data_IF_218521236001
#
_entry.id   IF_218521236001
#
_cell.length_a   1.000
_cell.length_b   1.000
_cell.length_c   1.000
_cell.angle_alpha   90.00
_cell.angle_beta   90.00
_cell.angle_gamma   90.00
#
_symmetry.space_group_name_H-M   'P 1'
#
loop_
_entity.id
_entity.type
_entity.pdbx_description
1 polymer ?
#
# COMPACT_ATOMS: atom_id res chain seq x y z
N UNK A 1 18.85 -1.59 -22.43
CA UNK A 1 19.08 -3.29 -22.82
C UNK A 1 19.24 -3.71 -21.90
N UNK A 2 19.94 -3.45 -20.97
CA UNK A 2 20.35 -4.76 -19.62
C UNK A 2 18.59 -4.62 -18.82
N UNK A 3 18.18 -3.77 -18.36
CA UNK A 3 16.86 -4.11 -17.95
C UNK A 3 15.68 -5.07 -18.77
N UNK A 4 15.91 -4.84 -20.15
CA UNK A 4 15.07 -5.71 -21.37
C UNK A 4 15.85 -7.34 -20.85
N UNK A 5 17.04 -7.47 -20.88
CA UNK A 5 17.28 -8.64 -20.61
C UNK A 5 16.76 -9.52 -19.23
N UNK A 6 17.25 -8.42 -18.24
CA UNK A 6 16.52 -9.41 -16.94
C UNK A 6 15.58 -9.40 -17.14
N UNK A 7 14.31 -8.53 -17.83
CA UNK A 7 12.91 -9.00 -18.08
C UNK A 7 12.14 -10.46 -18.55
N UNK A 8 12.75 -10.43 -19.76
CA UNK A 8 12.73 -11.16 -20.85
C UNK A 8 13.47 -12.58 -20.88
N UNK A 9 14.57 -12.52 -19.81
CA UNK A 9 15.16 -13.73 -20.10
C UNK A 9 16.65 -13.56 -20.02
N UNK A 10 16.68 -13.04 -21.64
CA UNK A 10 18.03 -12.35 -22.61
C UNK A 10 19.53 -12.42 -21.98
N UNK A 11 20.11 -12.74 -22.85
CA UNK A 11 21.60 -12.09 -22.40
C UNK A 11 21.96 -11.09 -23.82
N UNK A 12 22.74 -10.34 -22.93
CA UNK A 12 23.21 -8.64 -23.95
C UNK A 12 23.70 -9.01 -25.12
N UNK A 13 24.22 -10.36 -25.53
CA UNK A 13 24.77 -10.34 -26.81
C UNK A 13 23.97 -11.53 -27.60
N UNK A 14 22.73 -11.98 -26.88
CA UNK A 14 21.62 -12.61 -27.50
C UNK A 14 21.50 -11.75 -29.17
N UNK A 15 21.31 -12.16 -30.34
CA UNK A 15 21.12 -11.50 -31.83
C UNK A 15 19.88 -11.76 -32.04
N UNK A 16 18.62 -12.26 -30.88
CA UNK A 16 16.95 -12.20 -31.11
C UNK A 16 16.49 -11.49 -30.00
N UNK A 17 17.12 -10.86 -28.96
CA UNK A 17 16.98 -10.19 -28.30
C UNK A 17 16.04 -9.08 -28.91
N UNK A 18 14.86 -8.98 -27.55
CA UNK A 18 14.06 -7.73 -28.16
C UNK A 18 14.59 -6.41 -28.31
N UNK A 19 15.36 -5.67 -29.10
CA UNK A 19 15.85 -4.17 -28.98
C UNK A 19 14.93 -2.75 -29.61
N UNK A 20 15.05 -2.17 -29.10
CA UNK A 20 14.68 -0.56 -30.05
C UNK A 20 15.64 -0.58 -31.47
N UNK A 21 15.13 0.06 -32.23
CA UNK A 21 15.66 0.60 -33.44
C UNK A 21 16.14 1.81 -32.94
N UNK A 22 16.14 2.53 -32.06
CA UNK A 22 16.76 3.66 -31.78
C UNK A 22 17.08 3.81 -30.15
N UNK A 23 17.94 4.43 -29.71
CA UNK A 23 18.26 5.37 -28.49
C UNK A 23 17.21 6.47 -28.37
N UNK A 24 16.58 7.28 -29.01
CA UNK A 24 15.87 8.44 -29.30
C UNK A 24 14.57 8.68 -28.07
N UNK A 25 14.11 7.02 -27.40
CA UNK A 25 13.26 7.01 -26.34
C UNK A 25 13.41 7.85 -24.91
N UNK A 26 14.16 8.83 -24.83
CA UNK A 26 14.55 9.66 -23.73
C UNK A 26 13.96 10.86 -23.45
N UNK A 27 13.72 11.45 -22.61
CA UNK A 27 13.11 12.62 -22.18
C UNK A 27 13.75 14.21 -22.66
N UNK A 28 14.14 14.34 -24.10
CA UNK A 28 14.47 15.28 -24.49
C UNK A 28 14.43 16.75 -23.97
N UNK A 29 15.33 17.76 -23.67
CA UNK A 29 15.88 18.85 -23.27
C UNK A 29 14.71 19.68 -24.27
N UNK A 30 14.20 20.88 -24.24
CA UNK A 30 13.53 21.91 -24.82
C UNK A 30 14.31 22.18 -25.94
N UNK A 31 16.36 22.57 -25.97
CA UNK A 31 16.71 22.88 -26.82
C UNK A 31 16.54 21.45 -28.21
N UNK A 32 16.98 20.47 -27.73
CA UNK A 32 17.00 19.28 -28.58
C UNK A 32 15.32 19.11 -28.52
N UNK A 33 14.09 19.60 -28.77
CA UNK A 33 13.16 19.45 -28.80
C UNK A 33 12.76 20.48 -30.16
N UNK A 34 13.38 21.96 -29.96
CA UNK A 34 13.28 23.09 -30.56
C UNK A 34 13.92 22.75 -31.96
N UNK A 35 15.01 21.88 -31.87
CA UNK A 35 16.02 21.46 -33.13
C UNK A 35 15.43 20.11 -33.90
N UNK A 36 14.83 19.19 -33.06
CA UNK A 36 14.54 18.04 -33.95
C UNK A 36 12.72 18.95 -34.75
N UNK A 37 12.37 20.10 -33.52
CA UNK A 37 11.35 20.65 -34.78
C UNK A 37 11.57 21.77 -35.13
N UNK A 38 12.79 21.81 -36.00
CA UNK A 38 12.93 23.80 -36.54
C UNK A 38 12.14 23.92 -37.75
N UNK A 39 11.39 22.79 -38.29
CA UNK A 39 10.86 23.15 -39.16
C UNK A 39 9.52 23.59 -39.53
N UNK A 40 9.15 23.27 -37.91
CA UNK A 40 7.33 23.81 -37.28
C UNK A 40 7.65 24.42 -35.88
N UNK A 41 8.23 25.50 -35.67
CA UNK A 41 8.88 26.04 -34.36
C UNK A 41 7.28 26.39 -33.42
N UNK A 42 6.42 26.64 -34.22
CA UNK A 42 4.80 26.23 -33.64
C UNK A 42 4.73 25.60 -32.79
N UNK A 43 4.99 24.16 -32.99
CA UNK A 43 4.63 23.16 -32.37
C UNK A 43 5.41 23.01 -30.68
N UNK A 44 6.12 23.81 -31.18
CA UNK A 44 6.89 23.76 -29.65
C UNK A 44 6.70 25.01 -28.59
N UNK A 45 6.20 26.03 -29.33
CA UNK A 45 5.40 27.66 -28.99
C UNK A 45 3.76 27.21 -28.48
N UNK A 46 3.10 25.91 -29.10
CA UNK A 46 2.29 25.36 -28.88
C UNK A 46 1.99 25.04 -27.58
N UNK A 47 3.07 24.21 -27.12
CA UNK A 47 2.84 23.51 -26.23
C UNK A 47 3.00 24.12 -24.91
N UNK A 48 3.33 25.58 -24.86
CA UNK A 48 3.23 26.87 -23.35
C UNK A 48 1.89 27.17 -23.22
N UNK A 49 1.28 27.23 -24.58
CA UNK A 49 -0.41 27.54 -24.52
C UNK A 49 -1.06 26.49 -24.43
N UNK A 50 -0.73 25.10 -24.52
CA UNK A 50 -1.72 24.49 -23.66
C UNK A 50 -1.26 24.06 -22.20
N UNK A 51 0.15 24.67 -21.84
CA UNK A 51 0.43 24.66 -20.34
C UNK A 51 -0.39 25.90 -19.45
N UNK A 52 -0.16 26.65 -20.55
CA UNK A 52 -1.21 27.80 -20.09
C UNK A 52 -2.35 27.74 -19.62
N UNK A 53 -2.94 26.83 -20.04
CA UNK A 53 -4.83 26.40 -20.33
C UNK A 53 -5.07 25.50 -19.26
N UNK A 54 -3.73 24.65 -18.39
CA UNK A 54 -4.19 23.41 -17.56
C UNK A 54 -3.37 24.23 -16.41
N UNK A 55 -4.96 24.21 -15.26
CA UNK A 55 -4.91 24.28 -14.39
C UNK A 55 -5.44 23.16 -13.33
N UNK A 56 -3.93 22.59 -12.81
CA UNK A 56 -4.39 21.45 -12.18
C UNK A 56 -3.69 21.22 -10.74
N UNK A 57 -4.81 21.32 -9.65
CA UNK A 57 -4.49 21.45 -8.37
C UNK A 57 -4.95 20.31 -7.84
N UNK A 58 -3.81 20.06 -6.77
CA UNK A 58 -4.18 18.72 -5.80
C UNK A 58 -5.00 19.06 -4.39
N UNK A 59 -5.92 18.73 -4.40
CA UNK A 59 -6.56 19.15 -2.98
C UNK A 59 -6.10 17.98 -2.04
N UNK A 60 -5.13 18.35 -1.56
CA UNK A 60 -4.43 17.33 -0.13
C UNK A 60 -4.82 17.56 1.47
N UNK A 61 -5.89 18.77 1.69
CA UNK A 61 -6.86 18.74 2.46
C UNK A 61 -8.44 17.73 2.53
N UNK A 62 -8.97 17.21 1.05
CA UNK A 62 -10.29 16.62 1.15
C UNK A 62 -10.32 15.35 1.57
N UNK A 63 -11.08 14.99 2.56
CA UNK A 63 -11.42 13.31 3.02
C UNK A 63 -12.13 12.72 1.87
N UNK A 64 -11.50 11.55 1.37
CA UNK A 64 -11.87 11.10 0.08
C UNK A 64 -13.05 9.94 0.67
N UNK A 65 -12.77 9.63 1.72
CA UNK A 65 -13.44 8.49 2.48
C UNK A 65 -15.24 7.85 1.92
N UNK A 66 -15.35 6.45 1.60
CA UNK A 66 -16.74 6.47 1.16
C UNK A 66 -17.54 6.70 2.55
N UNK A 67 -18.83 7.19 2.33
CA UNK A 67 -19.76 6.77 3.43
C UNK A 67 -19.86 5.47 3.51
N UNK A 68 -20.12 5.06 4.87
CA UNK A 68 -20.75 3.62 5.10
C UNK A 68 -22.20 3.44 5.10
N UNK A 69 -22.96 2.89 3.84
CA UNK A 69 -24.46 2.77 4.37
C UNK A 69 -24.80 2.48 5.06
N UNK A 70 -25.48 2.89 5.91
CA UNK A 70 -26.40 2.71 7.53
C UNK A 70 -27.93 2.26 7.35
N UNK A 71 -28.54 1.79 8.44
CA UNK A 71 -29.68 1.82 8.04
C UNK A 71 -30.42 3.01 8.71
N UNK A 72 -31.54 2.92 8.13
CA UNK A 72 -32.59 4.12 8.02
C UNK A 72 -32.51 4.88 9.84
N UNK A 73 -32.14 6.00 10.15
CA UNK A 73 -32.23 6.99 11.59
C UNK A 73 -31.14 6.26 12.63
N UNK A 74 -30.17 5.66 11.61
CA UNK A 74 -28.72 5.48 11.98
C UNK A 74 -27.77 6.91 11.49
N UNK A 75 -26.97 6.31 12.35
CA UNK A 75 -25.42 7.94 11.69
C UNK A 75 -24.51 6.79 11.73
N UNK A 76 -23.20 7.19 11.35
CA UNK A 76 -22.00 6.06 11.06
C UNK A 76 -21.55 6.32 12.92
N UNK A 77 -21.64 7.18 13.25
CA UNK A 77 -21.03 7.16 14.99
C UNK A 77 -21.91 6.11 15.61
N UNK A 78 -23.35 6.31 15.41
CA UNK A 78 -24.23 5.44 16.31
C UNK A 78 -24.31 4.22 16.21
N UNK A 79 -24.23 3.63 14.18
CA UNK A 79 -24.34 2.36 14.24
C UNK A 79 -23.04 1.66 14.36
N UNK A 80 -21.87 2.59 14.36
CA UNK A 80 -20.20 1.76 14.62
C UNK A 80 -20.47 1.81 16.24
N UNK A 81 -20.82 2.29 16.70
CA UNK A 81 -21.02 1.97 18.90
C UNK A 81 -21.82 0.27 18.42
N UNK A 82 -22.99 0.27 18.01
CA UNK A 82 -23.70 -0.82 18.14
C UNK A 82 -23.14 -1.92 17.19
N UNK A 83 -22.19 -1.74 16.94
CA UNK A 83 -20.99 -2.36 15.84
C UNK A 83 -20.20 -3.45 16.94
N UNK A 84 -19.71 -2.49 17.36
CA UNK A 84 -18.58 -2.91 18.53
C UNK A 84 -19.22 -3.47 19.52
N UNK A 85 -20.27 -2.95 20.33
CA UNK A 85 -21.17 -3.49 21.26
C UNK A 85 -21.36 -4.84 21.00
N UNK A 86 -22.10 -5.23 19.58
CA UNK A 86 -22.66 -6.23 19.03
C UNK A 86 -21.18 -7.63 18.97
N UNK A 87 -19.98 -6.68 18.43
CA UNK A 87 -18.71 -7.53 18.40
C UNK A 87 -18.48 -8.03 19.92
N UNK A 88 -18.14 -6.91 20.79
CA UNK A 88 -17.84 -7.47 22.17
C UNK A 88 -18.52 -8.85 23.03
N UNK A 89 -19.88 -8.77 22.53
CA UNK A 89 -20.66 -9.50 23.17
C UNK A 89 -20.18 -11.06 21.82
N UNK A 90 -20.03 -10.68 20.97
CA UNK A 90 -19.44 -12.12 20.36
C UNK A 90 -17.95 -12.95 20.64
N UNK A 91 -17.47 -11.48 20.86
CA UNK A 91 -15.97 -12.34 21.28
C UNK A 91 -15.64 -12.63 22.66
N UNK A 92 -16.52 -11.70 23.68
CA UNK A 92 -16.78 -12.37 25.21
C UNK A 92 -18.41 -13.06 25.44
N UNK A 93 -18.44 -14.77 25.02
CA UNK A 93 -19.92 -14.75 25.34
C UNK A 93 -20.14 -14.95 26.76
N UNK A 94 -18.93 -15.01 27.52
CA UNK A 94 -19.00 -15.34 29.23
C UNK A 94 -19.42 -13.79 30.34
N UNK A 95 -19.90 -12.40 28.84
CA UNK A 95 -19.83 -11.86 29.52
C UNK A 95 -18.34 -10.90 28.98
N UNK A 96 -18.70 -9.66 29.24
CA UNK A 96 -17.51 -8.50 28.81
C UNK A 96 -16.84 -7.97 29.97
N UNK A 97 -15.89 -8.52 29.90
CA UNK A 97 -14.79 -7.71 31.34
C UNK A 97 -14.77 -6.74 31.46
N UNK A 98 -15.22 -5.75 32.73
CA UNK A 98 -15.28 -4.57 33.14
C UNK A 98 -14.37 -3.35 32.28
N UNK A 99 -12.92 -3.95 32.58
CA UNK A 99 -11.24 -3.51 31.66
C UNK A 99 -11.45 -3.34 30.60
N UNK A 100 -12.16 -4.13 29.83
CA UNK A 100 -12.55 -4.41 27.90
C UNK A 100 -13.60 -3.39 27.79
N UNK A 101 -14.60 -3.38 28.59
CA UNK A 101 -15.60 -2.35 28.44
C UNK A 101 -14.72 -0.75 28.08
N UNK A 102 -14.85 -0.64 29.51
CA UNK A 102 -13.99 0.21 29.72
C UNK A 102 -13.01 1.43 28.62
N UNK A 103 -11.87 0.33 27.78
CA UNK A 103 -11.06 0.39 27.19
C UNK A 103 -11.75 0.58 25.53
N UNK A 104 -13.28 -0.55 25.19
CA UNK A 104 -13.80 -0.01 24.23
C UNK A 104 -14.57 1.45 24.03
N UNK A 105 -14.97 1.71 25.37
CA UNK A 105 -15.92 2.76 25.59
C UNK A 105 -14.78 4.14 25.63
N UNK A 106 -13.54 4.08 25.43
CA UNK A 106 -12.54 5.10 25.28
C UNK A 106 -12.11 4.85 24.16
N UNK A 107 -11.91 4.31 23.16
CA UNK A 107 -11.43 3.69 22.18
C UNK A 107 -13.05 4.47 21.19
N UNK A 108 -14.16 4.00 21.52
CA UNK A 108 -15.15 4.70 20.49
C UNK A 108 -15.52 5.90 20.68
N UNK A 109 -15.05 6.22 21.47
CA UNK A 109 -15.08 8.11 22.03
C UNK A 109 -13.82 8.60 21.28
N UNK A 110 -12.88 8.16 21.08
CA UNK A 110 -11.92 9.24 20.68
C UNK A 110 -11.94 8.41 18.95
N UNK A 111 -12.50 7.57 18.30
CA UNK A 111 -12.63 7.50 17.30
C UNK A 111 -14.08 8.18 17.13
N UNK A 112 -14.62 8.96 17.26
CA UNK A 112 -16.20 9.36 16.81
C UNK A 112 -15.38 10.75 16.42
N UNK A 113 -15.03 11.41 18.20
CA UNK A 113 -14.20 12.37 17.92
C UNK A 113 -13.18 12.98 16.73
N UNK A 114 -12.58 11.93 16.42
CA UNK A 114 -11.55 12.27 15.73
C UNK A 114 -12.30 11.98 14.29
N UNK A 115 -13.57 11.69 14.06
CA UNK A 115 -14.36 11.87 12.73
C UNK A 115 -13.93 10.30 11.90
N UNK A 116 -13.66 8.81 12.64
CA UNK A 116 -13.65 7.96 11.84
C UNK A 116 -14.25 7.10 11.83
N UNK A 117 -15.72 6.94 12.15
CA UNK A 117 -16.55 5.44 12.94
C UNK A 117 -16.40 5.14 11.15
N UNK A 118 -16.58 5.69 10.32
CA UNK A 118 -17.24 5.27 9.00
C UNK A 118 -16.03 4.52 8.10
N UNK A 119 -14.62 4.64 8.35
CA UNK A 119 -13.32 4.34 8.02
C UNK A 119 -13.20 2.94 8.75
N UNK A 120 -13.90 2.87 10.35
CA UNK A 120 -14.10 1.23 10.66
C UNK A 120 -14.91 0.59 10.42
N UNK A 121 -15.71 1.07 9.99
CA UNK A 121 -17.42 0.43 9.31
C UNK A 121 -16.90 -0.05 7.79
N UNK A 122 -16.24 0.46 7.07
CA UNK A 122 -15.87 0.58 5.53
C UNK A 122 -14.97 -0.91 6.13
N UNK A 123 -14.15 -0.69 7.02
CA UNK A 123 -12.51 -2.35 6.87
C UNK A 123 -13.29 -3.15 7.29
N UNK A 124 -14.02 -3.19 8.47
CA UNK A 124 -15.27 -4.08 8.65
C UNK A 124 -15.91 -4.91 8.20
N UNK A 125 -16.77 -4.15 6.74
CA UNK A 125 -17.08 -4.74 5.95
C UNK A 125 -16.70 -5.55 5.19
N UNK A 126 -15.57 -5.34 4.88
CA UNK A 126 -14.57 -6.06 3.49
C UNK A 126 -14.23 -7.37 4.26
N UNK A 127 -13.68 -7.01 5.22
CA UNK A 127 -12.85 -8.25 5.66
C UNK A 127 -14.01 -9.08 6.67
N UNK A 128 -14.97 -8.41 6.79
CA UNK A 128 -16.08 -9.57 7.42
C UNK A 128 -16.72 -10.32 6.42
N UNK A 129 -16.98 -9.23 4.95
CA UNK A 129 -17.70 -10.09 3.69
C UNK A 129 -16.24 -11.46 3.34
N UNK A 130 -14.60 -10.90 3.60
CA UNK A 130 -14.18 -11.98 2.91
C UNK A 130 -13.96 -12.96 3.84
N UNK A 131 -14.34 -13.25 5.19
CA UNK A 131 -14.24 -14.26 6.33
C UNK A 131 -15.78 -14.97 5.71
N UNK A 132 -16.72 -14.68 5.77
CA UNK A 132 -17.74 -15.05 4.93
C UNK A 132 -17.95 -16.04 4.13
N UNK A 133 -17.01 -15.23 2.85
CA UNK A 133 -16.89 -15.89 1.70
C UNK A 133 -15.29 -17.03 1.80
N UNK A 134 -14.96 -17.52 3.02
CA UNK A 134 -14.23 -18.35 2.90
C UNK A 134 -12.78 -18.08 2.26
N UNK A 135 -12.53 -16.42 2.09
CA UNK A 135 -11.22 -15.92 1.37
C UNK A 135 -10.49 -15.72 2.98
N UNK A 136 -9.33 -16.25 3.24
CA UNK A 136 -8.21 -16.01 4.36
C UNK A 136 -7.90 -15.11 4.81
N UNK A 137 -8.24 -14.09 5.72
CA UNK A 137 -7.81 -12.76 6.37
C UNK A 137 -6.66 -12.73 7.43
N UNK A 138 -5.92 -11.92 7.26
CA UNK A 138 -4.47 -11.87 8.40
C UNK A 138 -5.18 -11.86 9.79
N UNK A 139 -4.34 -11.75 11.14
CA UNK A 139 -5.26 -11.86 12.06
C UNK A 139 -4.87 -10.16 12.55
N UNK A 140 -4.15 -9.24 11.52
CA UNK A 140 -3.77 -7.63 11.49
C UNK A 140 -2.41 -7.86 12.16
N UNK A 141 -2.11 -6.54 11.43
CA UNK A 141 -0.67 -6.61 11.99
C UNK A 141 -0.69 -4.68 12.00
N UNK A 142 0.70 -3.90 11.85
CA UNK A 142 0.49 -2.52 12.59
C UNK A 142 0.25 -2.29 13.95
N UNK A 143 -0.03 -0.87 14.08
CA UNK A 143 -0.50 -0.28 14.73
C UNK A 143 -2.29 -0.44 15.17
N UNK A 144 -2.78 -0.72 14.18
CA UNK A 144 -3.95 -1.21 14.29
C UNK A 144 -4.71 -2.00 14.69
N UNK A 145 -3.48 -3.51 15.31
CA UNK A 145 -4.07 -4.68 15.81
C UNK A 145 -3.94 -3.93 17.57
N UNK A 146 -3.71 -2.43 17.95
CA UNK A 146 -3.86 -2.46 19.35
C UNK A 146 -4.89 -1.58 19.53
N UNK A 147 -6.35 -2.18 19.22
CA UNK A 147 -7.51 -1.15 19.17
C UNK A 147 -8.34 -2.45 19.46
N UNK A 148 -9.15 -2.00 20.13
CA UNK A 148 -10.05 -2.95 21.49
C UNK A 148 -11.52 -3.36 19.98
N UNK A 149 -11.50 -1.84 19.66
CA UNK A 149 -12.96 -1.75 18.79
C UNK A 149 -12.55 -2.21 17.49
N UNK A 150 -11.63 -2.33 16.69
CA UNK A 150 -11.52 -2.79 15.72
C UNK A 150 -10.68 -4.60 15.69
N UNK A 151 -10.44 -4.95 17.28
CA UNK A 151 -10.84 -6.80 17.59
C UNK A 151 -12.35 -6.83 17.90
N UNK A 152 -13.13 -6.33 18.37
CA UNK A 152 -14.47 -6.25 18.30
C UNK A 152 -15.35 -6.28 16.82
N UNK A 153 -15.20 -5.50 16.13
CA UNK A 153 -15.64 -5.73 14.72
C UNK A 153 -15.21 -6.47 13.79
N UNK A 154 -14.32 -7.24 14.34
CA UNK A 154 -13.27 -8.50 13.69
C UNK A 154 -12.60 -7.97 12.05
N UNK A 155 -11.70 -6.66 12.70
CA UNK A 155 -10.96 -6.40 11.78
C UNK A 155 -9.28 -6.76 12.42
N UNK A 156 -9.38 -7.39 13.32
CA UNK A 156 -8.28 -7.60 14.00
C UNK A 156 -8.68 -9.05 14.63
N UNK A 157 -7.95 -10.00 14.71
CA UNK A 157 -8.08 -11.56 15.76
C UNK A 157 -7.26 -11.38 16.49
N UNK A 158 -6.37 -10.55 16.97
CA UNK A 158 -5.87 -10.54 18.22
C UNK A 158 -6.12 -9.46 19.16
N UNK A 159 -6.89 -10.06 20.71
CA UNK A 159 -7.27 -9.37 21.49
C UNK A 159 -5.79 -8.06 22.58
N UNK A 160 -6.07 -6.84 22.23
CA UNK A 160 -5.19 -5.93 22.27
C UNK A 160 -4.63 -5.84 23.89
N UNK A 161 -5.74 -5.98 24.61
CA UNK A 161 -5.92 -6.27 26.13
C UNK A 161 -4.64 -7.41 27.03
N UNK A 162 -5.29 -8.37 26.23
CA UNK A 162 -4.57 -10.06 27.00
C UNK A 162 -2.71 -9.90 26.36
N UNK A 163 -2.73 -8.77 25.19
CA UNK A 163 -1.22 -8.86 24.61
C UNK A 163 -0.39 -7.69 25.01
N UNK A 164 -0.77 -6.80 25.78
CA UNK A 164 -0.28 -5.53 26.24
C UNK A 164 -0.41 -4.51 25.39
N UNK A 165 -1.23 -4.48 23.83
CA UNK A 165 -0.71 -3.17 22.86
C UNK A 165 -1.85 -2.11 23.17
N UNK A 166 -0.84 -1.25 23.19
CA UNK A 166 -1.51 0.30 22.93
C UNK A 166 -1.76 0.74 21.72
N UNK A 167 -3.62 1.42 22.21
CA UNK A 167 -4.19 2.08 21.01
C UNK A 167 -3.67 3.16 20.72
N UNK A 168 -3.03 4.09 21.70
CA UNK A 168 -2.60 5.31 21.26
C UNK A 168 -1.53 5.46 20.05
N UNK A 169 -0.88 4.67 19.84
CA UNK A 169 0.05 4.45 18.87
C UNK A 169 -0.54 3.98 17.32
N UNK A 170 -1.94 3.96 17.37
CA UNK A 170 -2.58 3.68 16.22
C UNK A 170 -3.12 5.33 16.13
N UNK A 171 -4.51 5.61 17.00
CA UNK A 171 -5.00 7.04 17.21
C UNK A 171 -4.80 7.28 18.25
N UNK A 172 -4.25 8.11 18.23
CA UNK A 172 -4.13 9.59 19.15
C UNK A 172 -4.40 11.17 18.91
N UNK A 173 -5.48 11.73 19.55
CA UNK A 173 -6.14 12.88 19.17
C UNK A 173 -5.23 13.94 19.66
N UNK A 174 -3.84 13.51 20.06
CA UNK A 174 -2.75 15.13 19.58
C UNK A 174 -2.34 14.67 18.76
N UNK A 175 -2.23 13.82 17.78
CA UNK A 175 -1.74 13.89 16.55
C UNK A 175 -2.42 13.37 15.98
N UNK A 176 -2.96 14.25 14.89
CA UNK A 176 -3.80 14.20 13.38
C UNK A 176 -3.49 13.42 12.62
N UNK A 177 -3.52 12.31 12.37
CA UNK A 177 -3.12 11.39 11.17
C UNK A 177 -4.19 10.64 11.16
N UNK A 178 -4.63 10.46 9.88
CA UNK A 178 -5.67 9.13 9.42
C UNK A 178 -5.15 7.61 9.91
N UNK A 179 -6.25 6.71 10.07
CA UNK A 179 -5.53 5.61 10.26
C UNK A 179 -5.36 4.74 9.58
N UNK A 180 -4.60 3.98 9.44
CA UNK A 180 -4.49 2.95 8.50
C UNK A 180 -4.39 1.51 9.03
N UNK A 181 -5.39 0.41 8.82
CA UNK A 181 -5.46 -0.74 8.55
C UNK A 181 -4.26 -1.32 7.76
N UNK A 182 -3.68 -1.91 7.93
CA UNK A 182 -2.50 -3.35 7.27
C UNK A 182 -3.50 -4.51 7.38
N UNK A 183 -3.72 -5.09 5.96
CA UNK A 183 -4.57 -5.64 6.16
C UNK A 183 -4.07 -7.37 5.08
N UNK A 184 -4.03 -8.69 5.00
CA UNK A 184 -3.35 -9.47 4.61
C UNK A 184 -4.58 -10.17 4.15
N UNK A 185 -4.44 -10.25 2.66
CA UNK A 185 -5.45 -12.23 2.43
C UNK A 185 -4.76 -12.55 1.54
N UNK A 186 -5.17 -13.99 1.70
CA UNK A 186 -4.73 -14.90 0.25
C UNK A 186 -4.61 -14.06 -0.78
N UNK A 187 -3.58 -13.89 -1.27
CA UNK A 187 -2.76 -13.84 -2.60
C UNK A 187 -3.77 -14.12 -3.83
N UNK A 188 -4.21 -15.15 -3.65
CA UNK A 188 -4.97 -16.43 -4.92
C UNK A 188 -6.05 -15.98 -5.08
N UNK A 189 -7.41 -14.94 -3.92
CA UNK A 189 -8.61 -14.60 -3.93
C UNK A 189 -8.65 -13.09 -3.71
N UNK A 190 -7.13 -12.53 -3.24
CA UNK A 190 -7.41 -10.97 -3.37
C UNK A 190 -7.88 -10.13 -3.92
N UNK A 191 -8.19 -9.89 -5.60
CA UNK A 191 -8.65 -10.11 -6.80
C UNK A 191 -10.84 -10.09 -6.36
N UNK A 192 -10.76 -10.71 -5.96
CA UNK A 192 -12.44 -10.90 -5.37
C UNK A 192 -12.65 -10.03 -4.10
N UNK A 193 -11.73 -9.56 -3.68
CA UNK A 193 -11.84 -8.66 -2.60
C UNK A 193 -11.99 -7.44 -3.23
N UNK A 194 -11.01 -6.87 -3.75
CA UNK A 194 -10.74 -5.86 -4.50
C UNK A 194 -12.27 -5.55 -5.34
N UNK A 195 -12.39 -6.39 -6.40
CA UNK A 195 -14.04 -6.53 -7.18
C UNK A 195 -15.15 -6.17 -6.19
N UNK A 196 -15.02 -6.72 -5.04
CA UNK A 196 -16.47 -6.73 -4.01
C UNK A 196 -16.25 -4.77 -3.41
N UNK A 197 -15.27 -4.60 -3.06
CA UNK A 197 -15.11 -3.13 -2.26
C UNK A 197 -15.34 -2.15 -3.79
N UNK A 198 -14.28 -1.95 -4.67
CA UNK A 198 -15.39 -1.26 -6.33
C UNK A 198 -16.44 -1.52 -6.57
N UNK A 199 -17.44 -2.67 -6.18
CA UNK A 199 -18.95 -2.63 -6.41
C UNK A 199 -19.33 -1.90 -5.72
N UNK A 200 -19.14 -2.32 -4.64
CA UNK A 200 -19.61 -1.79 -3.30
C UNK A 200 -19.64 -0.03 -3.24
N UNK A 201 -18.08 0.42 -3.63
CA UNK A 201 -17.99 1.55 -2.90
C UNK A 201 -18.06 2.68 -3.62
N UNK A 202 -17.59 2.22 -5.15
CA UNK A 202 -17.11 2.94 -6.49
C UNK A 202 -16.11 3.02 -6.84
N UNK A 203 -15.98 2.49 -8.09
CA UNK A 203 -14.11 3.07 -9.06
C UNK A 203 -13.45 4.14 -8.30
N UNK A 204 -14.09 4.88 -8.46
CA UNK A 204 -13.31 6.62 -7.62
C UNK A 204 -12.87 6.49 -6.68
N UNK A 205 -13.09 5.54 -5.77
CA UNK A 205 -12.84 5.35 -4.19
C UNK A 205 -11.74 3.94 -4.16
N UNK A 206 -11.44 3.71 -5.17
CA UNK A 206 -10.90 1.95 -5.37
C UNK A 206 -9.25 2.25 -5.54
N UNK A 207 -8.18 2.66 -5.27
CA UNK A 207 -7.41 2.11 -6.66
C UNK A 207 -6.19 1.60 -6.23
N UNK A 208 -5.20 0.82 -6.88
CA UNK A 208 -3.98 0.08 -6.38
C UNK A 208 -3.23 0.90 -6.64
N UNK A 209 -1.95 1.12 -5.40
CA UNK A 209 -1.11 2.12 -5.80
C UNK A 209 0.27 1.36 -6.34
N UNK A 210 0.21 2.38 -7.30
CA UNK A 210 1.94 1.42 -7.85
C UNK A 210 3.09 1.61 -6.87
N UNK A 211 3.64 0.44 -6.49
CA UNK A 211 5.09 0.41 -5.81
C UNK A 211 6.43 0.08 -6.65
N UNK A 212 6.98 1.28 -6.91
CA UNK A 212 8.78 1.27 -7.14
C UNK A 212 9.49 0.11 -6.31
N UNK A 213 9.65 -0.39 -7.23
CA UNK A 213 10.76 -1.63 -6.49
C UNK A 213 12.21 -0.94 -6.77
N UNK A 214 13.07 -1.17 -6.60
CA UNK A 214 14.57 -0.85 -6.78
C UNK A 214 15.63 -2.32 -6.52
N UNK A 215 15.89 -2.86 -7.72
CA UNK A 215 16.94 -3.73 -7.52
C UNK A 215 18.22 -3.40 -6.52
N UNK A 216 18.23 -4.33 -5.65
CA UNK A 216 19.49 -4.08 -4.43
C UNK A 216 20.84 -4.63 -4.85
N UNK A 217 21.69 -4.23 -4.47
CA UNK A 217 23.19 -4.70 -4.86
C UNK A 217 23.36 -6.31 -5.15
N UNK A 218 22.90 -6.90 -3.88
CA UNK A 218 23.14 -8.63 -4.34
C UNK A 218 22.26 -8.99 -5.58
N UNK A 219 21.14 -8.55 -5.58
CA UNK A 219 20.17 -8.87 -6.95
C UNK A 219 20.74 -8.24 -7.98
N UNK A 220 21.42 -6.68 -8.25
CA UNK A 220 21.81 -6.62 -9.29
C UNK A 220 23.15 -7.38 -9.99
N UNK A 221 24.23 -6.90 -8.97
CA UNK A 221 24.79 -8.47 -9.56
C UNK A 221 24.29 -9.81 -9.74
N UNK A 222 23.83 -10.36 -9.64
CA UNK A 222 23.21 -11.74 -9.98
C UNK A 222 22.33 -11.50 -11.39
N UNK A 223 21.65 -10.57 -11.31
CA UNK A 223 20.98 -10.11 -13.10
C UNK A 223 22.12 -9.47 -13.80
N UNK A 224 23.15 -8.53 -13.48
CA UNK A 224 24.41 -8.47 -14.25
C UNK A 224 25.49 -9.85 -14.82
N UNK A 225 25.45 -10.29 -13.76
CA UNK A 225 26.39 -11.81 -14.16
C UNK A 225 25.43 -12.48 -15.54
N UNK A 226 24.04 -12.73 -15.71
CA UNK A 226 23.37 -13.79 -15.62
C UNK A 226 22.68 -12.73 -17.56
N UNK A 227 22.71 -11.68 -17.29
CA UNK A 227 22.54 -10.83 -18.44
C UNK A 227 24.23 -10.66 -19.50
N UNK A 228 25.27 -10.81 -18.98
CA UNK A 228 26.24 -10.81 -19.59
C UNK A 228 26.72 -12.64 -20.13
N UNK A 229 26.07 -13.30 -19.93
CA UNK A 229 26.15 -14.57 -19.95
C UNK A 229 26.95 -15.42 -19.31
N UNK A 230 27.01 -15.16 -17.67
CA UNK A 230 28.07 -15.59 -16.84
C UNK A 230 27.12 -16.64 -16.37
N UNK A 231 27.95 -18.18 -15.98
CA UNK A 231 27.26 -19.35 -15.10
C UNK A 231 26.20 -18.74 -13.77
N UNK A 232 25.34 -19.10 -13.47
CA UNK A 232 24.55 -18.51 -12.12
C UNK A 232 25.79 -18.70 -10.95
N UNK A 233 26.22 -19.56 -10.83
CA UNK A 233 27.42 -20.16 -9.68
C UNK A 233 28.63 -18.45 -9.57
N UNK A 234 28.91 -17.82 -10.93
CA UNK A 234 29.63 -16.50 -10.29
C UNK A 234 28.42 -15.49 -9.83
N UNK A 235 27.08 -15.52 -9.82
CA UNK A 235 26.37 -14.07 -9.62
C UNK A 235 26.53 -15.11 -7.86
N UNK A 236 26.51 -16.24 -7.71
CA UNK A 236 26.16 -16.62 -6.07
C UNK A 236 27.37 -16.37 -5.45
N UNK A 237 28.63 -16.68 -5.61
CA UNK A 237 29.94 -16.59 -5.49
C UNK A 237 30.17 -15.34 -5.10
N UNK A 238 30.14 -14.32 -5.86
CA UNK A 238 30.26 -13.05 -5.83
C UNK A 238 29.05 -11.97 -4.64
N UNK A 239 27.75 -12.89 -4.44
CA UNK A 239 27.27 -12.24 -3.51
C UNK A 239 27.31 -12.80 -2.08
N UNK A 240 28.01 -14.16 -2.09
CA UNK A 240 28.66 -14.80 -0.95
C UNK A 240 29.47 -13.67 -0.35
N UNK A 241 30.48 -13.59 -1.32
CA UNK A 241 31.45 -12.72 -0.53
C UNK A 241 31.03 -10.77 -0.20
N UNK A 242 29.84 -10.57 -0.60
CA UNK A 242 28.86 -9.20 0.14
C UNK A 242 29.01 -9.29 1.43
N UNK A 243 29.33 -8.08 2.21
CA UNK A 243 29.16 -7.66 3.54
C UNK A 243 27.63 -8.25 3.71
N UNK A 244 27.28 -8.98 5.40
CA UNK A 244 26.23 -9.20 5.34
C UNK A 244 25.21 -8.01 5.85
N UNK A 245 23.72 -8.11 5.43
CA UNK A 245 23.23 -7.10 5.73
C UNK A 245 22.86 -6.88 7.25
N UNK A 246 22.85 -5.83 7.55
CA UNK A 246 22.49 -5.30 9.22
C UNK A 246 21.50 -4.50 9.33
N UNK A 247 20.83 -4.91 10.11
CA UNK A 247 19.62 -4.84 10.45
C UNK A 247 18.33 -4.85 9.49
N UNK A 248 18.40 -5.48 8.39
CA UNK A 248 17.63 -5.14 7.31
C UNK A 248 17.86 -4.76 6.10
N UNK A 249 19.18 -3.99 6.46
CA UNK A 249 19.81 -2.46 5.43
C UNK A 249 21.35 -3.46 5.00
N UNK A 250 21.32 -3.67 3.41
CA UNK A 250 21.96 -4.16 2.38
C UNK A 250 23.31 -3.04 2.38
N UNK A 251 24.44 -3.34 2.00
CA UNK A 251 25.79 -2.53 1.91
C UNK A 251 25.18 -1.67 0.13
N UNK A 252 25.26 -0.61 0.08
CA UNK A 252 25.54 -0.63 -1.61
C UNK A 252 26.66 -0.96 -2.05
N UNK A 253 26.15 -1.15 -3.26
CA UNK A 253 28.01 -1.21 -4.26
C UNK A 253 28.91 -0.25 -3.95
N UNK A 254 28.32 1.09 -4.24
CA UNK A 254 29.35 2.02 -4.25
C UNK A 254 29.98 1.99 -2.81
N UNK A 255 29.16 2.17 -1.32
CA UNK A 255 29.14 2.21 -0.24
C UNK A 255 30.42 0.37 0.28
N UNK A 256 30.85 -0.13 -1.07
CA UNK A 256 31.68 -1.77 -0.93
C UNK A 256 33.08 -1.18 -1.38
N UNK A 257 33.08 0.14 -1.89
CA UNK A 257 34.90 0.84 -2.37
C UNK A 257 35.08 1.78 -1.64
N UNK A 258 34.12 2.16 -0.41
CA UNK A 258 34.40 3.31 0.57
C UNK A 258 34.79 2.60 2.05
N UNK A 259 36.53 2.50 1.49
CA UNK A 259 36.99 2.20 2.68
C UNK A 259 38.42 2.84 2.90
#
# INVERSE_FOLDING_TARGET
>A
AALLCVQSGSTLDDPNRFKFDTDEFYLKTPAQMRELFRDYPEACDNTLLIAERCEVEFNTSANYMPRYPVPDGETEDSWFVKEVEKGLLVRYPGGVPDDVRRQAEYETGVIIQMGFPGYFLVVADFINWSKKNGIRVGPGRGSGAGSMAAYAMGITDLDPLQHGLIFERFLNPDRVSMPDFDVDFDDRRRGEVIKYVTEKYGDERVAQIVTYGTIKAKQAVKDAARVMGHPFAVGEQLTKAMPPDVMGKGVSLAGMYDE
#
